data_IF_906962442913
#
_entry.id   IF_906962442913
#
_cell.length_a   1.000
_cell.length_b   1.000
_cell.length_c   1.000
_cell.angle_alpha   90.00
_cell.angle_beta   90.00
_cell.angle_gamma   90.00
#
_symmetry.space_group_name_H-M   'P 1'
#
loop_
_entity.id
_entity.type
_entity.pdbx_description
1 polymer ?
#
# COMPACT_ATOMS: atom_id res chain seq x y z
N UNK A 1 12.06 -14.29 -28.77
CA UNK A 1 11.45 -15.40 -28.06
C UNK A 1 11.48 -15.60 -26.82
N UNK A 2 10.35 -15.86 -25.88
CA UNK A 2 10.83 -16.25 -24.33
C UNK A 2 11.55 -17.36 -23.73
N UNK A 3 11.94 -18.68 -24.76
CA UNK A 3 12.45 -19.61 -24.23
C UNK A 3 13.56 -20.12 -24.79
N UNK A 4 14.77 -19.09 -25.04
CA UNK A 4 15.74 -18.95 -25.26
C UNK A 4 16.64 -18.68 -24.11
N UNK A 5 17.70 -19.10 -23.64
CA UNK A 5 18.84 -19.09 -22.83
C UNK A 5 18.57 -17.55 -22.34
N UNK A 6 18.91 -16.76 -23.02
CA UNK A 6 19.29 -15.65 -22.90
C UNK A 6 18.30 -15.13 -22.99
N UNK A 7 16.78 -14.81 -23.12
CA UNK A 7 15.70 -14.29 -22.84
C UNK A 7 15.42 -14.90 -21.24
N UNK A 8 15.85 -15.46 -20.82
CA UNK A 8 15.54 -16.60 -19.32
C UNK A 8 16.46 -15.49 -18.45
N UNK A 9 18.09 -15.48 -18.64
CA UNK A 9 18.88 -14.92 -18.28
C UNK A 9 18.53 -13.52 -18.36
N UNK A 10 18.12 -12.46 -19.49
CA UNK A 10 17.08 -11.54 -19.09
C UNK A 10 16.25 -10.93 -18.76
N UNK A 11 15.52 -12.02 -18.13
CA UNK A 11 14.11 -11.59 -17.27
C UNK A 11 14.57 -11.87 -15.72
N UNK A 12 15.50 -12.67 -15.44
CA UNK A 12 16.21 -12.54 -14.00
C UNK A 12 16.79 -11.30 -13.79
N UNK A 13 17.91 -11.17 -14.83
CA UNK A 13 18.37 -9.67 -14.27
C UNK A 13 17.20 -8.57 -14.33
N UNK A 14 16.58 -8.43 -14.82
CA UNK A 14 14.99 -7.59 -14.87
C UNK A 14 14.80 -7.79 -13.15
N UNK A 15 14.27 -8.77 -13.07
CA UNK A 15 13.62 -9.08 -12.11
C UNK A 15 14.49 -8.52 -10.48
N UNK A 16 15.72 -8.95 -10.29
CA UNK A 16 16.35 -8.41 -9.44
C UNK A 16 16.04 -7.06 -9.17
N UNK A 17 16.53 -6.16 -10.69
CA UNK A 17 16.29 -4.66 -10.57
C UNK A 17 15.17 -4.17 -9.89
N UNK A 18 14.42 -4.63 -10.44
CA UNK A 18 12.67 -4.53 -9.48
C UNK A 18 12.62 -4.66 -8.29
N UNK A 19 13.19 -6.14 -7.51
CA UNK A 19 13.28 -6.02 -5.96
C UNK A 19 14.16 -5.05 -5.56
N UNK A 20 15.41 -4.47 -5.97
CA UNK A 20 16.42 -4.14 -5.44
C UNK A 20 15.74 -2.76 -5.56
N UNK A 21 14.72 -1.98 -6.13
CA UNK A 21 14.37 -1.02 -6.39
C UNK A 21 12.94 -1.06 -5.19
N UNK A 22 12.38 -1.56 -5.41
CA UNK A 22 11.01 -1.82 -4.41
C UNK A 22 11.60 -1.72 -3.17
N UNK A 23 12.70 -2.67 -2.30
CA UNK A 23 13.31 -2.87 -1.10
C UNK A 23 13.65 -1.38 -1.13
N UNK A 24 14.10 -0.30 -1.66
CA UNK A 24 14.70 0.49 -1.81
C UNK A 24 13.95 2.47 -1.41
N UNK A 25 12.47 1.52 -2.25
CA UNK A 25 11.53 2.59 -2.14
C UNK A 25 11.17 3.42 -0.63
N UNK A 26 10.79 4.58 -0.60
CA UNK A 26 10.81 5.34 0.50
C UNK A 26 9.36 5.46 0.60
N UNK A 27 8.45 4.96 1.03
CA UNK A 27 7.34 5.00 1.27
C UNK A 27 6.56 5.94 1.88
N UNK A 28 6.02 6.90 1.66
CA UNK A 28 5.27 8.08 2.29
C UNK A 28 4.12 7.52 3.13
N UNK A 29 4.43 7.21 4.44
CA UNK A 29 3.57 6.72 5.43
C UNK A 29 2.88 8.28 5.53
N UNK A 30 2.09 8.48 4.98
CA UNK A 30 0.77 9.72 5.16
C UNK A 30 0.58 9.73 6.31
N UNK A 31 1.57 11.42 6.83
CA UNK A 31 1.76 11.55 8.61
C UNK A 31 0.19 11.69 8.81
N UNK A 32 -0.68 11.26 9.36
CA UNK A 32 -2.25 11.39 10.16
C UNK A 32 -1.44 12.71 10.79
N UNK A 33 -1.80 13.82 9.80
CA UNK A 33 -1.96 14.72 10.69
C UNK A 33 -3.35 15.26 11.49
N UNK A 34 -3.01 15.66 12.91
CA UNK A 34 -4.04 15.80 13.92
C UNK A 34 -4.81 14.32 14.50
N UNK A 35 -3.85 14.68 15.92
CA UNK A 35 -4.57 14.77 17.40
C UNK A 35 -3.83 14.97 18.34
N UNK A 36 -3.05 16.12 18.27
CA UNK A 36 -1.75 16.82 19.39
C UNK A 36 -2.97 17.70 20.45
N UNK A 37 -4.36 17.36 19.92
CA UNK A 37 -5.12 18.28 21.04
C UNK A 37 -5.46 17.62 22.41
N UNK A 38 -5.29 16.49 22.64
CA UNK A 38 -5.79 15.65 23.80
C UNK A 38 -4.59 15.89 24.99
N UNK A 39 -3.26 16.53 24.53
CA UNK A 39 -2.06 16.14 25.44
C UNK A 39 -1.95 17.66 26.43
N UNK A 40 -3.29 18.43 25.91
CA UNK A 40 -3.55 19.69 26.87
C UNK A 40 -4.34 19.45 28.10
N UNK A 41 -4.85 18.26 27.94
CA UNK A 41 -6.22 17.77 29.45
C UNK A 41 -5.45 16.65 30.02
N UNK A 42 -4.14 16.96 30.37
CA UNK A 42 -3.26 15.68 31.14
C UNK A 42 -2.75 16.33 32.62
N UNK A 43 -3.59 17.58 32.74
CA UNK A 43 -3.13 18.02 34.12
C UNK A 43 -3.87 17.96 35.46
N UNK A 44 -5.03 17.28 34.90
CA UNK A 44 -5.57 16.96 36.36
C UNK A 44 -6.05 15.70 36.86
N UNK A 45 -5.72 14.97 37.91
CA UNK A 45 -5.68 13.51 37.96
C UNK A 45 -7.18 12.98 38.04
N UNK A 46 -7.28 11.97 37.22
CA UNK A 46 -8.44 11.00 37.63
C UNK A 46 -7.86 9.18 37.08
N UNK A 47 -7.14 8.71 37.79
CA UNK A 47 -7.50 7.38 37.58
C UNK A 47 -8.74 6.78 36.95
N UNK A 48 -8.51 6.09 35.90
CA UNK A 48 -9.82 4.90 35.68
C UNK A 48 -9.65 4.25 34.47
N UNK A 49 -8.56 3.00 35.14
CA UNK A 49 -8.51 1.63 34.21
C UNK A 49 -10.01 1.31 33.50
N UNK A 50 -9.88 1.53 32.27
CA UNK A 50 -11.92 0.59 31.85
C UNK A 50 -11.31 -0.12 30.60
N UNK A 51 -11.19 -1.12 31.09
CA UNK A 51 -11.75 -2.30 29.79
C UNK A 51 -12.68 -1.51 29.39
N UNK A 52 -12.50 -0.76 27.92
CA UNK A 52 -14.07 -0.65 26.97
C UNK A 52 -13.49 -1.45 25.61
N UNK A 53 -13.47 -2.81 25.85
CA UNK A 53 -14.32 -3.32 24.27
C UNK A 53 -15.51 -2.91 24.05
N UNK A 54 -15.37 -1.61 23.20
CA UNK A 54 -16.72 -1.52 22.57
C UNK A 54 -17.27 -1.49 21.17
N UNK A 55 -17.78 -2.49 20.64
CA UNK A 55 -18.20 -2.24 19.72
C UNK A 55 -18.78 -1.09 18.98
N UNK A 56 -17.65 -0.09 18.92
CA UNK A 56 -18.51 1.15 18.42
C UNK A 56 -18.82 1.86 17.12
N UNK A 57 -20.07 1.71 17.02
CA UNK A 57 -20.89 2.46 15.92
C UNK A 57 -20.23 3.90 15.28
N UNK A 58 -19.43 4.07 15.35
CA UNK A 58 -18.77 5.59 14.86
C UNK A 58 -17.45 5.59 14.24
N UNK A 59 -18.21 6.32 12.92
CA UNK A 59 -17.22 6.37 11.93
C UNK A 59 -15.41 6.19 12.12
N UNK A 60 -14.85 5.87 13.00
CA UNK A 60 -13.17 5.62 12.87
C UNK A 60 -13.00 4.83 11.59
N UNK A 61 -12.09 5.56 11.57
CA UNK A 61 -10.77 5.15 10.65
C UNK A 61 -9.95 4.12 11.32
N UNK A 62 -10.07 2.89 10.48
CA UNK A 62 -9.21 1.71 10.68
C UNK A 62 -8.07 2.19 11.10
N UNK A 63 -7.18 2.12 12.39
CA UNK A 63 -6.12 2.04 12.61
C UNK A 63 -5.15 0.90 12.46
N UNK A 64 -4.54 0.84 10.96
CA UNK A 64 -3.88 0.30 10.52
C UNK A 64 -2.52 0.29 11.24
N UNK A 65 -2.00 0.70 11.80
CA UNK A 65 -0.50 1.19 12.75
C UNK A 65 0.92 0.96 11.93
N UNK A 66 1.33 0.26 11.47
CA UNK A 66 2.86 -0.02 10.43
C UNK A 66 2.89 -1.20 9.59
N UNK A 67 1.25 -1.71 9.78
CA UNK A 67 0.92 -2.52 8.48
C UNK A 67 1.65 -2.19 6.79
N UNK A 68 1.59 -2.80 5.94
CA UNK A 68 1.50 -2.71 4.48
C UNK A 68 1.72 -4.02 3.73
N UNK A 69 0.80 -3.49 2.67
CA UNK A 69 0.42 -4.87 1.96
C UNK A 69 1.72 -4.90 0.78
N UNK A 70 1.99 -6.07 0.43
CA UNK A 70 2.79 -5.73 -1.02
C UNK A 70 2.36 -6.94 -2.01
N UNK A 71 1.99 -6.33 -3.02
CA UNK A 71 1.65 -7.14 -4.37
C UNK A 71 3.16 -7.34 -5.52
N UNK A 72 3.12 -8.26 -5.32
CA UNK A 72 4.04 -9.12 -7.01
C UNK A 72 3.19 -9.51 -8.46
N UNK A 73 2.92 -9.20 -9.35
CA UNK A 73 2.47 -9.78 -10.47
C UNK A 73 3.05 -9.89 -11.58
N UNK A 74 2.52 -10.11 -12.76
CA UNK A 74 3.22 -10.86 -13.81
C UNK A 74 2.30 -10.52 -15.30
N UNK A 75 2.00 -11.65 -15.83
CA UNK A 75 1.16 -11.74 -16.93
C UNK A 75 -0.08 -11.78 -16.19
N UNK A 76 -1.28 -10.96 -16.93
CA UNK A 76 -2.63 -10.80 -16.60
C UNK A 76 -2.48 -9.55 -14.74
N UNK A 77 -1.48 -9.17 -14.73
CA UNK A 77 -1.42 -8.97 -13.20
C UNK A 77 -2.47 -7.47 -13.54
N UNK A 78 -1.54 -6.47 -14.24
CA UNK A 78 -2.42 -4.94 -14.42
C UNK A 78 -4.16 -5.42 -13.98
N UNK A 79 -4.62 -6.03 -14.43
CA UNK A 79 -6.29 -6.17 -14.78
C UNK A 79 -6.64 -6.38 -13.46
N UNK A 80 -6.07 -7.69 -13.18
CA UNK A 80 -6.01 -8.81 -11.64
C UNK A 80 -5.97 -7.47 -10.50
N UNK A 81 -4.73 -6.81 -10.60
CA UNK A 81 -4.64 -5.57 -9.61
C UNK A 81 -5.78 -4.42 -9.42
N UNK A 82 -6.01 -4.30 -10.84
CA UNK A 82 -7.17 -3.02 -10.93
C UNK A 82 -8.31 -3.55 -10.09
N UNK A 83 -9.00 -5.34 -10.30
CA UNK A 83 -10.23 -5.86 -10.05
C UNK A 83 -9.74 -5.63 -8.56
N UNK A 84 -9.02 -5.44 -7.68
CA UNK A 84 -7.98 -5.92 -6.24
C UNK A 84 -8.61 -4.51 -5.97
N UNK A 85 -7.80 -3.49 -6.09
CA UNK A 85 -7.65 -1.70 -5.96
C UNK A 85 -9.03 -1.10 -5.87
N UNK A 86 -9.64 -1.62 -7.02
CA UNK A 86 -11.41 -0.57 -7.10
C UNK A 86 -11.97 -0.87 -6.27
N UNK A 87 -11.81 -2.34 -5.16
CA UNK A 87 -12.89 -3.34 -4.11
C UNK A 87 -12.69 -2.82 -2.86
N UNK A 88 -11.55 -2.31 -3.13
CA UNK A 88 -10.71 -1.72 -1.44
C UNK A 88 -11.53 -0.19 -1.11
N UNK A 89 -11.47 -0.21 0.41
CA UNK A 89 -11.64 1.13 0.75
C UNK A 89 -10.83 2.21 1.05
N UNK A 90 -10.92 3.49 0.97
CA UNK A 90 -10.32 3.96 0.92
C UNK A 90 -9.20 4.37 2.25
N UNK A 91 -9.69 3.32 3.63
CA UNK A 91 -9.34 3.45 4.66
C UNK A 91 -8.00 2.53 4.76
N UNK A 92 -7.92 1.50 3.67
CA UNK A 92 -6.30 0.86 3.49
C UNK A 92 -5.23 0.77 3.99
N UNK A 93 -5.09 0.03 4.35
CA UNK A 93 -3.23 0.07 4.83
C UNK A 93 -2.58 0.93 3.66
N UNK A 94 -1.33 0.88 3.27
CA UNK A 94 0.01 1.64 2.56
C UNK A 94 -0.01 0.25 1.43
N UNK A 95 -0.17 0.37 0.12
CA UNK A 95 0.08 -0.88 -0.84
C UNK A 95 1.08 -0.61 -1.63
N UNK A 96 2.52 -1.41 -1.55
CA UNK A 96 3.29 -1.24 -2.58
C UNK A 96 3.21 -2.69 -3.90
N UNK A 97 3.00 -1.96 -4.47
CA UNK A 97 3.18 -2.89 -5.89
C UNK A 97 4.35 -3.12 -7.12
N UNK A 98 4.69 -4.25 -6.90
CA UNK A 98 5.96 -4.43 -8.52
C UNK A 98 5.31 -5.75 -9.34
N UNK A 99 4.72 -4.95 -10.53
CA UNK A 99 4.41 -5.23 -11.74
C UNK A 99 5.46 -5.69 -12.95
N UNK A 100 5.35 -6.90 -13.26
CA UNK A 100 6.40 -6.86 -14.76
C UNK A 100 5.67 -6.56 -15.03
N UNK A 101 6.25 -5.13 -15.81
CA UNK A 101 5.73 -4.16 -17.07
C UNK A 101 6.91 -3.25 -17.62
N UNK A 102 7.19 -3.33 -19.01
CA UNK A 102 7.90 -2.45 -19.39
C UNK A 102 8.33 -0.73 -19.08
N UNK A 103 9.29 0.07 -18.79
CA UNK A 103 9.28 1.02 -17.99
C UNK A 103 8.35 2.07 -18.09
N UNK A 104 8.50 2.64 -19.27
CA UNK A 104 7.19 3.14 -20.08
C UNK A 104 6.15 3.27 -19.65
N UNK A 105 4.96 1.74 -19.37
CA UNK A 105 4.27 1.87 -19.04
C UNK A 105 3.88 1.71 -17.27
N UNK A 106 4.83 2.20 -16.55
CA UNK A 106 4.85 1.80 -15.03
C UNK A 106 4.23 2.97 -14.51
N UNK A 107 4.08 4.43 -15.38
CA UNK A 107 3.27 5.48 -15.38
C UNK A 107 2.33 5.56 -15.56
N UNK A 108 1.63 5.17 -16.69
CA UNK A 108 0.49 5.06 -17.26
C UNK A 108 -0.16 3.72 -16.29
N UNK A 109 0.77 2.77 -15.79
CA UNK A 109 0.09 1.85 -15.31
C UNK A 109 -0.88 2.44 -13.58
N UNK A 110 -0.31 3.38 -12.90
CA UNK A 110 0.19 4.24 -11.95
C UNK A 110 -0.82 5.39 -11.94
N UNK A 111 -0.83 5.94 -13.36
CA UNK A 111 -1.90 6.69 -13.43
C UNK A 111 -3.36 6.38 -14.02
N UNK A 112 -3.25 5.29 -14.42
CA UNK A 112 -4.59 4.64 -14.53
C UNK A 112 -5.45 4.28 -12.58
N UNK A 113 -4.68 3.74 -12.28
CA UNK A 113 -4.59 3.15 -10.59
C UNK A 113 -5.17 4.19 -10.07
N UNK A 114 -4.77 5.80 -10.20
CA UNK A 114 -4.91 7.05 -9.48
C UNK A 114 -6.03 7.37 -9.77
N UNK A 115 -6.45 7.36 -10.98
CA UNK A 115 -7.81 7.64 -12.14
C UNK A 115 -9.23 6.92 -11.64
N UNK A 116 -8.80 5.23 -11.59
CA UNK A 116 -9.73 4.42 -11.01
C UNK A 116 -10.05 3.61 -10.38
N UNK A 117 -9.46 4.13 -9.34
CA UNK A 117 -9.56 3.62 -7.63
C UNK A 117 -10.30 4.62 -6.64
N UNK A 118 -10.57 4.42 -5.46
CA UNK A 118 -11.15 5.14 -4.51
C UNK A 118 -9.90 4.93 -3.09
N UNK A 119 -8.54 4.99 -3.89
CA UNK A 119 -7.51 4.94 -2.78
C UNK A 119 -6.53 5.84 -2.85
#
# INVERSE_FOLDING_TARGET
DAGSVQGVERFIYEMIDKIKIASRAQVLQGQGENLTVLSRLKNNGARTFSSKIRPGIDGGRRSFGSTLIAIGASTGGTEAIYHILRKLPSDMPGIVIVQHIPPKFSRMFADRMNSSTNL
#
